data_IF_664903373976
#
_entry.id   IF_664903373976
#
_cell.length_a   1.000
_cell.length_b   1.000
_cell.length_c   1.000
_cell.angle_alpha   90.00
_cell.angle_beta   90.00
_cell.angle_gamma   90.00
#
_symmetry.space_group_name_H-M   'P 1'
#
loop_
_entity.id
_entity.type
_entity.pdbx_description
1 polymer ?
#
# COMPACT_ATOMS: atom_id res chain seq x y z
N UNK A 1 -30.96 49.05 61.48
CA UNK A 1 -31.17 48.09 62.02
C UNK A 1 -29.79 47.51 61.00
N UNK A 2 -28.53 46.97 61.49
CA UNK A 2 -27.83 46.99 62.76
C UNK A 2 -27.15 45.90 62.91
N UNK A 3 -26.16 45.38 61.92
CA UNK A 3 -25.08 44.90 62.53
C UNK A 3 -23.43 44.81 61.25
N UNK A 4 -22.46 45.09 62.03
CA UNK A 4 -21.27 45.05 61.84
C UNK A 4 -20.09 44.28 62.50
N UNK A 5 -19.08 43.21 61.86
CA UNK A 5 -18.33 42.82 62.56
C UNK A 5 -18.13 41.56 61.65
N UNK A 6 -16.82 40.52 61.38
CA UNK A 6 -15.56 41.14 61.23
C UNK A 6 -14.78 40.58 60.29
N UNK A 7 -14.09 40.46 59.87
CA UNK A 7 -12.62 39.74 59.09
C UNK A 7 -12.20 39.03 60.22
N UNK A 8 -11.91 37.97 59.68
CA UNK A 8 -11.62 36.76 60.28
C UNK A 8 -10.24 36.19 59.75
N UNK A 9 -9.59 36.27 59.90
CA UNK A 9 -8.03 35.94 59.71
C UNK A 9 -7.96 34.98 59.94
N UNK A 10 -7.63 33.71 59.56
CA UNK A 10 -7.78 32.13 59.85
C UNK A 10 -6.41 32.35 58.98
N UNK A 11 -5.09 31.94 59.75
CA UNK A 11 -3.64 31.64 59.49
C UNK A 11 -3.63 30.12 59.20
N UNK A 12 -4.04 29.54 57.60
CA UNK A 12 -3.21 28.31 57.59
C UNK A 12 -2.10 28.53 57.53
N UNK A 13 -1.50 27.22 57.33
CA UNK A 13 0.04 26.88 57.24
C UNK A 13 0.60 27.19 55.54
N UNK A 14 1.41 27.07 54.98
CA UNK A 14 1.40 27.02 54.09
C UNK A 14 1.22 25.60 53.62
N UNK A 15 -0.44 25.39 52.94
CA UNK A 15 -0.40 24.01 52.29
C UNK A 15 0.72 23.60 51.27
N UNK A 16 1.46 22.87 51.12
CA UNK A 16 2.41 22.09 50.01
C UNK A 16 1.67 22.69 48.92
N UNK A 17 1.88 23.24 48.01
CA UNK A 17 1.31 24.01 46.78
C UNK A 17 1.68 21.99 46.05
N UNK A 18 0.64 21.11 46.29
CA UNK A 18 0.76 20.29 44.74
C UNK A 18 0.81 21.39 43.56
N UNK A 19 2.19 21.11 42.92
CA UNK A 19 2.07 21.79 41.89
C UNK A 19 1.99 20.23 40.95
N UNK A 20 0.01 20.64 40.93
CA UNK A 20 0.12 19.53 39.99
C UNK A 20 0.79 19.70 38.64
N UNK A 21 2.24 18.75 38.42
CA UNK A 21 2.61 18.86 37.05
C UNK A 21 1.57 18.25 35.94
N UNK A 22 1.71 19.83 35.20
CA UNK A 22 0.60 19.73 34.47
C UNK A 22 1.15 18.94 32.98
N UNK A 23 0.36 18.41 32.26
CA UNK A 23 1.08 17.96 30.64
C UNK A 23 1.78 18.90 30.14
N UNK A 24 1.60 20.32 30.77
CA UNK A 24 1.95 21.57 29.81
C UNK A 24 3.42 22.15 30.30
N UNK A 25 3.77 21.51 31.35
CA UNK A 25 5.28 21.27 32.20
C UNK A 25 6.32 20.32 31.89
N UNK A 26 6.08 19.66 30.91
CA UNK A 26 7.04 18.76 30.16
C UNK A 26 7.59 19.94 29.30
N UNK A 27 8.98 19.76 29.09
CA UNK A 27 9.82 19.96 28.11
C UNK A 27 9.86 19.51 26.40
N UNK A 28 9.75 20.15 25.71
CA UNK A 28 9.22 20.06 24.48
C UNK A 28 10.55 19.10 23.41
N UNK A 29 11.35 18.74 24.21
CA UNK A 29 12.85 17.32 23.70
C UNK A 29 12.53 16.28 24.34
N UNK A 30 11.73 16.81 25.60
CA UNK A 30 11.24 15.40 26.17
C UNK A 30 9.86 14.80 25.58
N UNK A 31 8.93 15.60 25.18
CA UNK A 31 7.71 14.91 24.15
C UNK A 31 7.95 14.76 23.13
N UNK A 32 9.54 15.19 22.15
CA UNK A 32 9.87 14.72 20.83
C UNK A 32 10.43 13.46 20.85
N UNK A 33 11.17 12.98 21.95
CA UNK A 33 11.99 11.94 21.75
C UNK A 33 10.54 11.10 22.54
N UNK A 34 9.14 11.04 22.98
CA UNK A 34 8.05 10.31 23.21
C UNK A 34 7.44 9.83 21.46
N UNK A 35 7.00 11.57 20.78
CA UNK A 35 6.61 11.08 19.53
C UNK A 35 7.15 10.68 18.78
N UNK A 36 8.74 10.45 18.89
CA UNK A 36 9.69 9.59 17.74
C UNK A 36 9.29 8.05 17.97
N UNK A 37 8.90 7.58 19.35
CA UNK A 37 8.46 6.39 19.35
C UNK A 37 7.43 5.31 19.30
N UNK A 38 5.85 6.72 18.60
CA UNK A 38 4.78 6.30 18.41
C UNK A 38 4.45 6.74 17.29
N UNK A 39 3.38 5.62 16.87
CA UNK A 39 2.46 5.45 15.28
C UNK A 39 2.06 6.72 15.16
N UNK A 40 2.21 7.25 13.85
CA UNK A 40 1.46 8.71 13.24
C UNK A 40 0.45 8.83 14.06
N UNK A 41 -0.89 7.64 13.92
CA UNK A 41 -1.72 7.80 14.26
C UNK A 41 -2.11 8.08 15.73
N UNK A 42 -1.37 7.56 16.42
CA UNK A 42 -0.76 7.94 17.83
C UNK A 42 -0.52 9.46 18.15
N UNK A 43 0.61 9.56 17.09
CA UNK A 43 0.94 11.04 17.55
C UNK A 43 -0.01 12.07 16.84
N UNK A 44 -0.84 12.29 16.16
CA UNK A 44 -1.62 12.45 15.75
C UNK A 44 -2.93 13.12 17.21
N UNK A 45 -3.50 11.85 18.06
CA UNK A 45 -4.42 11.67 18.84
C UNK A 45 -3.79 12.61 20.07
N UNK A 46 -2.38 12.09 20.44
CA UNK A 46 -1.56 13.31 21.63
C UNK A 46 -1.59 14.62 20.82
N UNK A 47 -1.33 15.17 19.87
CA UNK A 47 -1.53 16.62 19.44
C UNK A 47 -2.68 16.95 19.36
N UNK A 48 -4.02 16.30 19.35
CA UNK A 48 -5.50 16.53 20.19
C UNK A 48 -5.47 16.68 21.61
N UNK A 49 -4.63 16.89 22.22
CA UNK A 49 -4.39 17.04 24.41
C UNK A 49 -4.30 18.01 24.54
N UNK A 50 -2.99 18.26 24.19
CA UNK A 50 -2.39 19.91 24.80
C UNK A 50 -1.68 20.49 23.61
N UNK A 51 -1.62 22.00 24.20
CA UNK A 51 -0.98 23.07 22.93
C UNK A 51 0.12 22.28 22.84
N UNK A 52 1.26 22.58 24.29
CA UNK A 52 2.60 21.31 23.78
C UNK A 52 2.81 20.01 22.95
N UNK A 53 2.07 19.29 22.91
CA UNK A 53 1.82 17.87 22.12
C UNK A 53 1.74 18.56 20.99
N UNK A 54 0.62 19.40 20.49
CA UNK A 54 0.52 19.85 19.18
C UNK A 54 1.23 20.80 18.36
N UNK A 55 2.39 21.41 19.44
CA UNK A 55 3.86 21.95 18.80
C UNK A 55 4.30 20.76 18.13
N UNK A 56 4.75 20.41 19.26
CA UNK A 56 6.23 19.50 19.23
C UNK A 56 5.89 18.76 17.62
N UNK A 57 4.41 17.93 17.98
CA UNK A 57 4.18 17.03 16.88
C UNK A 57 4.28 17.68 15.51
N UNK A 58 4.09 18.60 15.06
CA UNK A 58 4.53 19.41 13.79
C UNK A 58 5.76 19.55 13.58
N UNK A 59 6.98 19.25 14.41
CA UNK A 59 7.94 19.37 13.97
C UNK A 59 8.65 18.42 13.22
N UNK A 60 9.43 18.34 11.81
CA UNK A 60 9.92 18.03 10.81
C UNK A 60 10.51 16.78 11.55
N UNK A 61 11.50 16.61 12.05
CA UNK A 61 12.20 15.57 12.95
C UNK A 61 11.28 14.71 13.21
N UNK A 62 10.24 15.01 14.01
CA UNK A 62 9.12 14.01 14.56
C UNK A 62 8.70 12.86 13.20
N UNK A 63 8.73 13.77 12.21
CA UNK A 63 7.64 13.45 10.54
C UNK A 63 9.03 12.40 9.68
N UNK A 64 10.29 13.04 9.75
CA UNK A 64 11.39 12.29 9.44
C UNK A 64 11.99 10.94 9.74
N UNK A 65 11.61 10.57 11.08
CA UNK A 65 11.80 9.21 11.75
C UNK A 65 10.78 8.57 11.36
N UNK A 66 9.77 9.05 10.76
CA UNK A 66 8.17 8.58 9.96
C UNK A 66 8.05 8.15 8.54
N UNK A 67 8.77 8.63 7.85
CA UNK A 67 9.32 8.94 6.10
C UNK A 67 10.08 7.80 6.03
N UNK A 68 9.72 6.99 4.88
CA UNK A 68 11.02 6.09 4.54
C UNK A 68 12.41 6.54 3.64
N UNK A 69 13.21 5.91 3.74
CA UNK A 69 14.30 6.26 3.52
C UNK A 69 14.89 6.87 1.72
N UNK A 70 13.61 6.67 1.38
CA UNK A 70 13.42 6.87 -0.40
C UNK A 70 12.32 8.10 -0.55
N UNK A 71 12.33 8.89 0.60
CA UNK A 71 10.94 9.88 0.19
C UNK A 71 10.99 10.60 -0.57
N UNK A 72 12.87 11.20 -0.94
CA UNK A 72 13.19 11.78 -1.76
C UNK A 72 13.02 11.54 -3.31
N UNK A 73 13.31 10.54 -3.27
CA UNK A 73 12.71 9.99 -4.69
C UNK A 73 11.51 9.51 -5.16
N UNK A 74 10.27 9.39 -4.04
CA UNK A 74 9.07 9.25 -3.78
C UNK A 74 8.04 10.77 -4.20
N UNK A 75 9.06 11.82 -4.02
CA UNK A 75 8.82 13.44 -4.29
C UNK A 75 8.59 13.68 -5.53
N UNK A 76 9.86 12.67 -5.86
CA UNK A 76 10.09 13.41 -7.67
C UNK A 76 9.81 12.17 -8.34
N UNK A 77 9.20 10.95 -8.53
CA UNK A 77 8.58 10.05 -9.20
C UNK A 77 7.61 9.78 -8.97
N UNK A 78 6.74 10.02 -7.76
CA UNK A 78 5.61 9.82 -7.50
C UNK A 78 4.73 10.67 -7.54
N UNK A 79 5.04 12.00 -6.48
CA UNK A 79 4.46 13.20 -6.01
C UNK A 79 4.70 14.69 -7.03
N UNK A 80 5.82 14.49 -7.77
CA UNK A 80 6.30 15.04 -9.05
C UNK A 80 6.27 16.70 -8.45
N UNK A 81 6.83 16.09 -7.43
CA UNK A 81 6.65 17.91 -6.51
C UNK A 81 8.39 18.49 -6.61
N UNK A 82 8.80 19.76 -6.54
CA UNK A 82 9.95 20.20 -6.35
C UNK A 82 10.29 19.90 -5.45
N UNK A 83 12.08 19.78 -5.21
CA UNK A 83 12.71 19.75 -3.74
C UNK A 83 12.56 20.77 -3.03
N UNK A 84 11.79 19.78 -1.70
CA UNK A 84 11.74 20.54 -0.31
C UNK A 84 11.28 21.94 0.01
N UNK A 85 9.67 22.28 -0.34
CA UNK A 85 9.27 23.28 0.50
C UNK A 85 8.08 22.78 0.94
N UNK A 86 7.91 21.67 1.33
CA UNK A 86 6.69 20.99 2.10
C UNK A 86 7.01 20.52 3.17
N UNK A 87 6.35 20.64 4.46
CA UNK A 87 6.71 20.01 5.78
C UNK A 87 6.63 18.81 5.85
N UNK A 88 7.72 17.96 6.57
CA UNK A 88 7.39 16.67 6.40
C UNK A 88 6.75 15.78 6.81
N UNK A 89 5.59 16.54 7.71
CA UNK A 89 4.26 15.84 7.83
C UNK A 89 3.42 15.98 6.92
N UNK A 90 3.37 16.79 5.95
CA UNK A 90 2.51 16.68 4.94
C UNK A 90 2.87 16.06 3.61
N UNK A 91 4.00 16.06 3.62
CA UNK A 91 4.75 14.73 2.86
C UNK A 91 4.33 13.07 2.92
N UNK A 92 4.14 12.95 4.70
CA UNK A 92 3.72 11.98 4.68
C UNK A 92 2.15 11.73 4.62
N UNK A 93 1.46 13.29 4.97
CA UNK A 93 0.42 12.59 4.83
C UNK A 93 -0.44 12.47 3.54
N UNK A 94 0.40 13.20 1.98
CA UNK A 94 0.09 12.77 1.13
C UNK A 94 0.56 11.52 0.54
N UNK A 95 1.76 10.74 1.00
CA UNK A 95 2.13 9.64 1.06
C UNK A 95 1.56 8.20 1.06
N UNK A 96 0.28 8.80 2.19
CA UNK A 96 -0.05 7.66 2.48
C UNK A 96 -1.77 7.61 2.19
N UNK A 97 -1.83 8.51 0.91
CA UNK A 97 -3.23 8.56 0.70
C UNK A 97 -2.69 7.93 -0.98
N UNK A 98 -3.79 7.24 -1.49
CA UNK A 98 -3.23 6.84 -3.45
C UNK A 98 -2.83 7.32 -4.37
N UNK A 99 -1.54 7.82 -4.35
CA UNK A 99 -0.87 8.53 -5.13
C UNK A 99 -0.38 7.94 -6.78
N UNK A 100 -1.70 7.99 -7.63
CA UNK A 100 -1.17 7.67 -9.55
C UNK A 100 0.10 8.23 -9.81
N UNK A 101 0.78 7.12 -10.34
CA UNK A 101 2.39 7.61 -11.19
C UNK A 101 1.96 6.83 -12.17
N UNK A 102 2.63 7.05 -13.32
CA UNK A 102 3.12 6.38 -14.74
C UNK A 102 2.10 6.28 -15.36
N UNK A 103 1.29 7.81 -15.66
CA UNK A 103 0.21 7.93 -16.59
C UNK A 103 -1.35 7.15 -15.77
N UNK A 104 -1.18 7.10 -14.48
CA UNK A 104 -2.21 6.99 -13.41
C UNK A 104 -2.52 5.24 -13.65
N UNK A 105 -1.34 4.24 -14.34
CA UNK A 105 -1.82 2.57 -14.63
C UNK A 105 -0.83 2.17 -13.10
N UNK A 106 -0.08 2.94 -12.24
CA UNK A 106 0.37 2.28 -11.06
C UNK A 106 -0.05 3.42 -10.25
N UNK A 107 -0.41 2.94 -9.11
CA UNK A 107 -0.32 3.72 -7.37
C UNK A 107 0.68 3.32 -6.67
N UNK A 108 0.88 4.07 -5.57
CA UNK A 108 1.67 4.22 -4.91
C UNK A 108 0.91 4.20 -2.75
N UNK A 109 1.56 4.23 -2.07
CA UNK A 109 1.21 4.81 -1.35
C UNK A 109 1.84 4.05 0.02
N UNK A 110 1.84 4.73 1.53
CA UNK A 110 2.28 4.27 2.72
C UNK A 110 1.51 3.56 3.54
N UNK A 111 1.63 2.77 4.16
CA UNK A 111 0.54 2.63 5.62
C UNK A 111 0.90 3.40 6.21
N UNK A 112 -0.08 3.94 7.03
CA UNK A 112 -0.80 4.60 7.82
C UNK A 112 0.44 4.57 9.21
N UNK A 113 0.12 3.32 9.46
CA UNK A 113 0.94 2.79 10.61
C UNK A 113 2.29 2.73 11.24
N UNK A 114 2.59 1.96 9.80
CA UNK A 114 3.89 1.45 9.57
C UNK A 114 4.66 2.49 9.01
N UNK A 115 4.41 3.04 8.27
CA UNK A 115 4.68 3.90 6.82
C UNK A 115 5.78 3.61 5.92
N UNK A 116 5.39 2.18 6.15
CA UNK A 116 5.93 0.58 4.37
C UNK A 116 4.98 1.27 3.34
N UNK A 117 5.61 0.96 2.27
CA UNK A 117 5.56 1.25 1.03
C UNK A 117 4.86 0.18 0.26
N UNK A 118 3.88 0.21 -0.53
CA UNK A 118 2.67 -0.29 -0.84
C UNK A 118 2.92 0.43 -2.86
N UNK A 119 2.76 -0.98 -3.72
CA UNK A 119 2.67 -0.37 -4.94
C UNK A 119 1.83 -1.35 -5.12
N UNK A 120 0.69 -0.86 -6.40
CA UNK A 120 0.14 -1.74 -7.04
C UNK A 120 -0.02 -0.99 -8.62
N UNK A 121 0.14 -1.76 -9.60
CA UNK A 121 0.07 -1.85 -10.80
C UNK A 121 -1.25 -2.53 -11.94
N UNK A 122 -1.78 -1.91 -12.38
CA UNK A 122 -3.28 -2.17 -13.17
C UNK A 122 -2.39 -3.05 -14.30
N UNK A 123 -3.51 -3.95 -14.33
CA UNK A 123 -3.63 -4.66 -15.57
C UNK A 123 -3.33 -3.70 -17.13
N UNK A 124 -3.48 -2.56 -17.27
CA UNK A 124 -3.18 -2.20 -18.35
C UNK A 124 -1.41 -1.83 -18.09
N UNK A 125 -1.17 -1.67 -17.54
CA UNK A 125 0.69 -1.85 -17.52
C UNK A 125 1.44 -2.88 -17.49
N UNK A 126 0.25 -3.93 -17.83
CA UNK A 126 0.90 -5.51 -17.27
C UNK A 126 1.13 -6.13 -19.72
N UNK A 127 2.61 -6.79 -19.53
CA UNK A 127 2.04 -7.28 -21.01
C UNK A 127 1.73 -8.26 -21.25
N UNK A 128 0.36 -8.59 -21.37
CA UNK A 128 -0.56 -9.56 -21.86
C UNK A 128 -0.40 -10.08 -23.14
N UNK A 129 -0.21 -11.10 -23.31
CA UNK A 129 -0.32 -11.83 -24.89
C UNK A 129 -1.53 -11.98 -25.57
N UNK A 130 -1.48 -11.61 -27.27
CA UNK A 130 -2.90 -11.25 -27.35
C UNK A 130 -3.85 -10.22 -26.72
N UNK A 131 -3.66 -9.58 -26.18
CA UNK A 131 -4.21 -7.85 -25.41
C UNK A 131 -5.08 -7.35 -26.59
N UNK A 132 -4.33 -7.14 -27.42
CA UNK A 132 -5.07 -6.22 -28.80
C UNK A 132 -6.11 -6.88 -29.43
N UNK A 133 -6.29 -8.07 -29.08
CA UNK A 133 -6.96 -8.74 -29.96
C UNK A 133 -8.39 -9.13 -29.18
N UNK A 134 -9.55 -7.93 -29.82
CA UNK A 134 -10.73 -8.21 -28.91
C UNK A 134 -11.46 -9.95 -28.79
N UNK A 135 -11.04 -10.35 -29.72
CA UNK A 135 -11.64 -12.36 -29.41
C UNK A 135 -10.84 -12.42 -28.21
N UNK A 136 -10.01 -12.58 -27.99
CA UNK A 136 -9.82 -12.78 -26.90
C UNK A 136 -9.83 -12.18 -25.52
N UNK A 137 -8.96 -10.82 -25.18
CA UNK A 137 -9.11 -10.04 -24.26
C UNK A 137 -10.36 -8.84 -24.32
N UNK A 138 -10.66 -8.07 -23.19
CA UNK A 138 -11.41 -6.98 -23.35
C UNK A 138 -10.99 -6.40 -21.89
N UNK A 139 -11.01 -4.97 -21.95
CA UNK A 139 -11.08 -4.38 -20.59
C UNK A 139 -12.72 -4.08 -20.41
N UNK A 140 -12.75 -4.68 -19.40
CA UNK A 140 -14.40 -4.37 -18.79
C UNK A 140 -14.21 -2.87 -17.62
N UNK A 141 -15.28 -2.08 -17.76
CA UNK A 141 -15.14 -1.39 -16.75
C UNK A 141 -15.63 -2.27 -15.01
N UNK A 142 -15.26 -2.02 -13.91
CA UNK A 142 -15.66 -2.06 -12.78
C UNK A 142 -15.21 -0.83 -11.81
N UNK A 143 -16.25 -1.26 -10.60
CA UNK A 143 -15.51 -0.72 -9.44
C UNK A 143 -14.84 -1.37 -8.73
N UNK A 144 -14.71 -2.30 -8.51
CA UNK A 144 -13.87 -3.17 -7.92
C UNK A 144 -12.53 -3.65 -7.90
N UNK A 145 -11.71 -2.49 -9.16
CA UNK A 145 -11.09 -2.29 -9.26
C UNK A 145 -10.33 -0.36 -8.77
N UNK A 146 -8.92 -0.65 -8.47
CA UNK A 146 -8.77 0.99 -8.25
C UNK A 146 -8.35 1.33 -9.75
N UNK A 147 -8.27 0.76 -10.48
CA UNK A 147 -8.17 1.47 -11.75
C UNK A 147 -9.22 1.48 -12.89
N UNK A 148 -10.79 1.17 -12.17
CA UNK A 148 -11.84 1.34 -12.72
C UNK A 148 -11.91 0.39 -13.95
N UNK A 149 -11.02 -0.59 -14.13
CA UNK A 149 -11.79 -1.44 -15.12
C UNK A 149 -10.17 -2.94 -15.01
N UNK A 150 -10.87 -3.22 -15.24
CA UNK A 150 -9.81 -4.75 -15.32
C UNK A 150 -9.92 -5.74 -16.74
N UNK A 151 -8.95 -6.47 -16.68
CA UNK A 151 -8.73 -6.97 -17.96
C UNK A 151 -9.19 -8.39 -17.68
N UNK A 152 -9.97 -8.74 -18.85
CA UNK A 152 -10.51 -10.34 -19.18
C UNK A 152 -10.65 -11.06 -20.43
N UNK A 153 -10.48 -12.39 -19.99
CA UNK A 153 -10.03 -13.43 -20.76
C UNK A 153 -11.54 -14.06 -21.12
N UNK A 154 -11.84 -13.84 -22.76
CA UNK A 154 -12.64 -14.48 -23.08
C UNK A 154 -12.32 -15.81 -23.42
N UNK A 155 -11.50 -16.18 -24.02
CA UNK A 155 -10.65 -17.40 -24.81
C UNK A 155 -9.45 -17.55 -25.31
N UNK A 156 -8.40 -18.12 -24.77
CA UNK A 156 -7.16 -18.58 -25.53
C UNK A 156 -6.66 -20.42 -25.01
N UNK A 157 -5.56 -20.48 -25.78
CA UNK A 157 -4.98 -21.45 -25.76
C UNK A 157 -3.86 -21.60 -24.61
N UNK A 158 -2.99 -20.47 -24.56
CA UNK A 158 -2.08 -20.45 -23.58
C UNK A 158 -1.95 -18.97 -22.96
N UNK A 159 -2.12 -18.47 -21.38
CA UNK A 159 -1.96 -17.29 -21.09
C UNK A 159 -0.49 -17.08 -20.65
N UNK A 160 0.12 -15.74 -20.83
CA UNK A 160 1.41 -14.79 -20.64
C UNK A 160 1.14 -13.98 -19.96
N UNK A 161 1.00 -13.54 -19.00
CA UNK A 161 0.69 -12.18 -18.36
C UNK A 161 2.65 -11.86 -17.57
N UNK A 162 3.05 -10.81 -17.95
CA UNK A 162 4.20 -10.28 -17.52
C UNK A 162 4.27 -8.76 -17.12
N UNK A 163 4.90 -8.93 -16.32
CA UNK A 163 5.35 -7.49 -16.08
C UNK A 163 6.53 -7.09 -15.43
N UNK A 164 7.10 -5.83 -15.70
CA UNK A 164 8.32 -5.23 -15.01
C UNK A 164 8.50 -3.98 -14.46
N UNK A 165 9.38 -3.37 -13.42
CA UNK A 165 9.43 -2.70 -12.82
C UNK A 165 10.72 -1.99 -12.32
N UNK A 166 10.76 -0.92 -12.80
CA UNK A 166 12.23 -0.28 -11.84
C UNK A 166 11.71 0.72 -10.98
N UNK A 167 12.37 0.25 -9.62
CA UNK A 167 11.98 1.56 -8.39
C UNK A 167 12.73 1.09 -7.15
N UNK A 168 12.91 2.51 -6.51
CA UNK A 168 14.18 2.27 -5.22
C UNK A 168 13.17 1.91 -4.36
N UNK A 169 13.00 1.04 -3.65
CA UNK A 169 12.21 0.19 -2.64
C UNK A 169 13.55 0.80 -0.98
N UNK A 170 13.01 1.04 -0.36
CA UNK A 170 13.57 0.67 1.31
C UNK A 170 13.83 -0.32 1.38
N UNK A 171 14.99 -0.68 2.47
CA UNK A 171 15.67 -1.86 3.23
C UNK A 171 14.16 -2.74 3.91
N UNK A 172 13.83 -3.87 3.28
CA UNK A 172 13.25 -4.63 3.62
C UNK A 172 12.46 -5.97 2.91
N UNK A 173 11.30 -6.72 3.84
CA UNK A 173 11.19 -7.94 2.75
C UNK A 173 9.69 -7.69 2.49
N UNK A 174 9.64 -7.87 0.72
CA UNK A 174 8.57 -7.64 0.66
C UNK A 174 8.13 -8.65 -0.38
N UNK A 175 6.79 -8.71 -0.43
CA UNK A 175 5.97 -10.00 -1.19
C UNK A 175 5.45 -9.53 -2.73
N UNK A 176 4.87 -10.37 -3.62
CA UNK A 176 4.33 -9.75 -4.71
C UNK A 176 3.23 -10.42 -4.94
N UNK A 177 2.03 -9.99 -5.24
CA UNK A 177 0.94 -10.90 -5.46
C UNK A 177 -0.21 -10.47 -6.77
N UNK A 178 -0.44 -11.61 -7.33
CA UNK A 178 -1.12 -11.16 -8.55
C UNK A 178 -3.15 -10.99 -7.90
N UNK A 179 -3.84 -9.74 -8.62
CA UNK A 179 -5.29 -10.06 -8.09
C UNK A 179 -6.30 -10.46 -8.99
N UNK A 180 -6.81 -11.53 -9.12
CA UNK A 180 -7.45 -12.33 -10.69
C UNK A 180 -8.52 -12.97 -9.52
N UNK A 181 -9.41 -13.00 -10.54
CA UNK A 181 -10.61 -13.49 -10.50
C UNK A 181 -11.00 -14.34 -11.41
N UNK A 182 -12.07 -15.69 -11.19
CA UNK A 182 -12.48 -16.47 -11.86
C UNK A 182 -13.88 -16.13 -12.52
N UNK A 183 -14.46 -15.38 -13.37
CA UNK A 183 -15.62 -15.16 -13.84
C UNK A 183 -15.50 -13.43 -13.82
N UNK A 184 -16.86 -13.05 -14.44
CA UNK A 184 -16.91 -11.52 -14.96
C UNK A 184 -18.19 -10.65 -14.13
N UNK A 185 -17.41 -10.10 -13.10
CA UNK A 185 -18.06 -9.06 -12.14
C UNK A 185 -18.89 -8.07 -13.14
N UNK A 186 -19.97 -7.69 -12.70
CA UNK A 186 -20.72 -6.69 -13.16
C UNK A 186 -22.03 -6.13 -12.08
N UNK A 187 -22.60 -4.98 -12.45
CA UNK A 187 -23.46 -4.23 -11.60
C UNK A 187 -25.08 -4.00 -12.24
N UNK A 188 -26.00 -4.69 -11.54
CA UNK A 188 -27.44 -4.72 -12.40
C UNK A 188 -28.06 -4.26 -11.03
N UNK A 189 -28.66 -3.11 -11.24
CA UNK A 189 -29.76 -2.22 -10.04
C UNK A 189 -28.87 -2.15 -9.09
N UNK A 190 -27.66 -1.51 -8.93
CA UNK A 190 -26.92 -1.31 -7.68
C UNK A 190 -26.30 -3.03 -7.09
N UNK A 191 -26.81 -4.11 -7.31
CA UNK A 191 -26.31 -5.62 -7.29
C UNK A 191 -25.64 -6.05 -8.07
N UNK A 192 -24.09 -6.51 -7.04
CA UNK A 192 -22.99 -7.34 -8.07
C UNK A 192 -23.60 -8.60 -7.95
N UNK A 193 -23.47 -8.85 -9.50
CA UNK A 193 -23.51 -9.81 -10.25
C UNK A 193 -22.41 -10.59 -11.17
N UNK A 194 -21.89 -12.01 -10.62
CA UNK A 194 -20.41 -12.52 -11.30
C UNK A 194 -21.04 -13.47 -12.58
N UNK A 195 -20.50 -13.42 -13.67
CA UNK A 195 -21.42 -14.58 -14.84
C UNK A 195 -20.10 -15.38 -14.27
N UNK A 196 -20.03 -17.17 -14.29
CA UNK A 196 -19.09 -17.83 -14.25
C UNK A 196 -19.09 -19.06 -16.07
N UNK A 197 -20.37 -18.68 -16.47
CA UNK A 197 -20.51 -19.02 -17.87
C UNK A 197 -19.52 -19.38 -18.47
N UNK A 198 -18.47 -18.87 -18.60
CA UNK A 198 -17.32 -18.45 -19.09
C UNK A 198 -15.70 -19.07 -19.08
N UNK A 199 -16.35 -19.26 -17.54
CA UNK A 199 -15.19 -19.97 -17.21
C UNK A 199 -14.65 -21.64 -17.36
N UNK A 200 -13.51 -21.98 -18.09
CA UNK A 200 -13.07 -23.08 -18.26
C UNK A 200 -11.87 -23.53 -18.39
N UNK A 201 -11.22 -24.77 -18.22
CA UNK A 201 -9.37 -25.05 -18.65
C UNK A 201 -8.87 -24.33 -17.40
N UNK A 202 -9.18 -24.23 -16.35
CA UNK A 202 -8.08 -23.31 -15.41
C UNK A 202 -7.47 -24.02 -14.50
N UNK A 203 -8.08 -25.80 -14.28
CA UNK A 203 -8.11 -26.73 -13.18
C UNK A 203 -7.54 -27.70 -13.52
N UNK A 204 -7.17 -28.35 -15.09
CA UNK A 204 -6.21 -28.74 -15.33
C UNK A 204 -4.72 -29.10 -15.67
N UNK A 205 -4.03 -27.98 -15.10
CA UNK A 205 -3.32 -27.30 -14.72
C UNK A 205 -2.55 -26.80 -14.34
N UNK A 206 -1.52 -26.58 -13.39
CA UNK A 206 -1.42 -25.25 -12.08
C UNK A 206 -0.86 -23.87 -12.98
N UNK A 207 -1.59 -22.92 -12.62
CA UNK A 207 -0.78 -22.05 -13.16
C UNK A 207 0.78 -21.34 -12.48
N UNK A 208 1.46 -21.09 -12.91
CA UNK A 208 2.98 -20.64 -12.88
C UNK A 208 3.09 -19.15 -12.54
N UNK A 209 3.40 -19.30 -11.24
CA UNK A 209 3.85 -17.54 -10.91
C UNK A 209 5.43 -17.32 -11.02
N UNK A 210 5.91 -16.86 -11.53
CA UNK A 210 7.54 -16.15 -11.34
C UNK A 210 7.92 -15.02 -11.20
N UNK A 211 8.87 -15.07 -10.02
CA UNK A 211 9.65 -13.33 -9.73
C UNK A 211 11.06 -13.61 -9.87
N UNK A 212 11.69 -12.41 -10.89
CA UNK A 212 13.01 -12.07 -10.51
C UNK A 212 13.09 -10.77 -10.07
N UNK A 213 13.63 -10.49 -9.20
CA UNK A 213 15.04 -9.61 -8.50
C UNK A 213 16.27 -8.88 -8.94
N UNK A 214 16.87 -8.22 -9.65
CA UNK A 214 17.66 -8.07 -9.82
C UNK A 214 18.07 -6.32 -9.83
N UNK A 215 19.48 -5.95 -9.73
CA UNK A 215 20.32 -4.37 -9.51
C UNK A 215 21.09 -4.47 -10.71
N UNK A 216 21.05 -3.41 -11.33
CA UNK A 216 22.57 -3.09 -12.43
C UNK A 216 23.91 -3.68 -11.75
N UNK A 217 24.00 -3.50 -10.46
CA UNK A 217 25.56 -4.19 -10.11
C UNK A 217 25.55 -6.01 -9.46
N UNK A 218 24.14 -6.26 -9.86
CA UNK A 218 24.07 -7.49 -9.25
C UNK A 218 23.30 -8.64 -9.91
N UNK A 219 24.25 -8.95 -11.10
CA UNK A 219 23.19 -10.27 -11.89
C UNK A 219 22.81 -11.37 -11.59
N UNK A 220 23.17 -11.76 -10.35
CA UNK A 220 23.04 -13.13 -9.41
C UNK A 220 21.62 -13.09 -8.77
N UNK A 221 20.47 -12.39 -9.50
CA UNK A 221 19.05 -11.95 -8.96
C UNK A 221 18.60 -12.37 -7.81
N UNK A 222 17.80 -12.48 -6.99
CA UNK A 222 17.08 -13.66 -6.73
C UNK A 222 15.68 -14.15 -7.60
N UNK A 223 15.43 -15.22 -7.81
CA UNK A 223 14.18 -16.22 -8.50
C UNK A 223 13.78 -16.93 -7.84
N UNK A 224 12.48 -16.80 -7.76
CA UNK A 224 11.38 -17.32 -7.22
C UNK A 224 10.06 -17.62 -8.04
N UNK A 225 9.47 -18.49 -8.13
CA UNK A 225 8.70 -19.55 -8.62
C UNK A 225 7.64 -20.26 -7.47
N UNK A 226 6.04 -19.85 -7.66
CA UNK A 226 5.26 -20.95 -7.48
C UNK A 226 4.10 -21.09 -7.99
N UNK A 227 3.23 -22.35 -8.08
CA UNK A 227 2.58 -23.06 -8.80
C UNK A 227 1.22 -23.08 -8.23
N UNK A 228 -0.18 -22.14 -8.68
CA UNK A 228 -1.23 -22.22 -7.76
C UNK A 228 -2.46 -22.52 -8.67
N UNK A 229 -3.76 -23.99 -8.41
CA UNK A 229 -5.05 -23.75 -9.45
C UNK A 229 -5.57 -22.66 -8.81
N UNK A 230 -6.52 -22.07 -10.07
CA UNK A 230 -7.29 -21.25 -9.78
C UNK A 230 -8.48 -22.29 -9.90
N UNK A 231 -8.87 -22.39 -8.96
CA UNK A 231 -10.60 -23.04 -8.44
C UNK A 231 -11.29 -22.11 -7.83
N UNK A 232 -10.94 -21.08 -7.20
CA UNK A 232 -11.87 -19.82 -7.01
C UNK A 232 -12.94 -19.06 -7.72
N UNK A 233 -13.83 -19.52 -8.28
CA UNK A 233 -14.97 -18.71 -8.99
C UNK A 233 -15.88 -17.68 -8.05
N UNK A 234 -15.82 -16.46 -8.83
CA UNK A 234 -16.41 -15.18 -8.30
C UNK A 234 -15.90 -14.50 -7.32
N UNK A 235 -14.86 -15.07 -6.65
CA UNK A 235 -14.01 -14.24 -5.64
C UNK A 235 -12.72 -13.43 -6.04
N UNK A 236 -12.40 -12.20 -5.86
CA UNK A 236 -10.90 -11.62 -6.18
C UNK A 236 -10.02 -12.48 -4.95
N UNK A 237 -8.98 -13.00 -5.77
CA UNK A 237 -7.55 -13.68 -5.23
C UNK A 237 -6.73 -13.48 -5.10
N UNK A 238 -5.83 -13.10 -4.34
CA UNK A 238 -4.54 -12.84 -4.43
C UNK A 238 -3.83 -13.59 -4.12
N UNK A 239 -2.86 -14.19 -5.56
CA UNK A 239 -2.14 -15.28 -5.19
C UNK A 239 -0.99 -14.41 -5.00
N UNK A 240 0.10 -15.40 -4.44
CA UNK A 240 0.78 -14.70 -3.90
C UNK A 240 2.67 -15.24 -5.20
N UNK A 241 2.95 -14.45 -5.69
CA UNK A 241 4.03 -14.86 -6.53
C UNK A 241 5.09 -15.02 -6.07
N UNK A 242 5.62 -14.49 -4.81
CA UNK A 242 7.31 -14.86 -4.10
C UNK A 242 7.14 -13.58 -3.58
N UNK A 243 8.34 -13.95 -2.57
CA UNK A 243 9.07 -12.81 -1.35
C UNK A 243 10.60 -12.82 -2.01
N UNK A 244 11.07 -11.00 -1.85
CA UNK A 244 12.29 -11.10 -1.82
C UNK A 244 12.47 -9.88 -0.91
N UNK A 245 14.06 -10.24 -0.73
CA UNK A 245 14.52 -9.10 0.11
C UNK A 245 15.85 -7.81 -0.42
N UNK A 246 15.10 -6.91 0.15
CA UNK A 246 16.20 -5.27 -0.35
C UNK A 246 16.95 -5.36 0.72
N UNK A 247 18.01 -5.33 0.56
CA UNK A 247 19.30 -5.84 1.69
C UNK A 247 19.95 -4.16 2.01
N UNK A 248 20.47 -3.26 0.87
CA UNK A 248 20.76 -1.92 0.95
C UNK A 248 19.72 -0.72 0.61
N UNK A 249 19.95 0.11 1.19
CA UNK A 249 18.88 1.37 1.08
C UNK A 249 19.31 2.26 -0.58
N UNK A 250 18.68 2.29 -0.84
CA UNK A 250 19.09 3.06 -2.20
C UNK A 250 18.88 2.33 -4.03
N UNK A 251 18.75 1.03 -3.22
CA UNK A 251 18.41 0.12 -3.94
C UNK A 251 17.68 -0.13 -5.22
N UNK A 252 17.96 0.38 -6.58
CA UNK A 252 16.84 0.71 -7.40
C UNK A 252 16.63 -1.24 -8.04
N UNK A 253 15.51 -1.68 -7.07
CA UNK A 253 15.24 -2.92 -8.15
C UNK A 253 14.59 -2.82 -9.17
N UNK A 254 15.23 -4.04 -10.19
CA UNK A 254 14.45 -4.32 -11.20
C UNK A 254 13.50 -5.56 -10.86
N UNK A 255 12.50 -5.38 -10.31
CA UNK A 255 11.58 -6.35 -10.61
C UNK A 255 10.54 -6.93 -11.60
N UNK A 256 10.59 -8.07 -11.87
CA UNK A 256 9.60 -8.91 -12.85
C UNK A 256 9.02 -9.82 -12.24
N UNK A 257 8.06 -10.13 -12.70
CA UNK A 257 6.56 -10.97 -12.61
C UNK A 257 5.91 -11.46 -13.54
N UNK A 258 5.65 -13.01 -13.73
CA UNK A 258 5.06 -13.13 -14.31
C UNK A 258 3.57 -14.23 -14.31
N UNK A 259 2.60 -14.60 -14.77
CA UNK A 259 1.62 -15.53 -14.57
C UNK A 259 1.35 -16.43 -15.92
N UNK A 260 1.27 -17.69 -15.60
CA UNK A 260 1.90 -18.25 -17.00
C UNK A 260 1.38 -19.71 -17.03
N UNK A 261 0.34 -19.65 -17.59
CA UNK A 261 0.04 -21.30 -18.17
C UNK A 261 0.01 -21.63 -19.56
N UNK A 262 1.44 -22.66 -19.94
CA UNK A 262 1.00 -22.57 -21.21
C UNK A 262 0.44 -24.54 -21.37
N UNK A 263 -1.04 -24.53 -21.67
CA UNK A 263 -1.03 -25.95 -22.17
C UNK A 263 -1.72 -25.37 -23.47
N UNK A 264 -1.58 -25.93 -24.54
CA UNK A 264 -2.69 -25.89 -25.38
C UNK A 264 -3.37 -26.91 -25.97
N UNK A 265 -3.81 -27.63 -24.76
CA UNK A 265 -4.18 -29.28 -25.16
C UNK A 265 -6.12 -28.49 -24.78
N UNK A 266 -6.23 -27.53 -24.34
CA UNK A 266 -7.64 -26.95 -24.16
C UNK A 266 -7.82 -25.76 -23.95
N UNK A 267 -8.76 -25.05 -24.38
CA UNK A 267 -9.09 -23.42 -24.05
C UNK A 267 -9.22 -23.33 -22.91
N UNK A 268 -8.98 -21.83 -22.48
CA UNK A 268 -9.12 -21.38 -21.13
C UNK A 268 -10.14 -20.63 -21.39
N UNK A 269 -10.90 -19.48 -20.82
CA UNK A 269 -11.54 -18.40 -20.52
C UNK A 269 -12.12 -18.30 -18.69
N UNK A 270 -12.50 -16.85 -19.00
CA UNK A 270 -13.58 -16.21 -17.54
C UNK A 270 -12.30 -15.80 -17.01
N UNK A 271 -11.39 -15.61 -17.17
CA UNK A 271 -10.26 -14.56 -16.47
C UNK A 271 -10.33 -13.45 -16.36
N UNK A 272 -10.26 -12.72 -15.34
CA UNK A 272 -10.38 -11.47 -14.94
C UNK A 272 -9.21 -11.03 -14.38
N UNK A 273 -8.39 -10.10 -14.89
CA UNK A 273 -7.19 -9.40 -13.95
C UNK A 273 -7.15 -8.25 -13.55
N UNK A 274 -6.84 -7.90 -12.30
CA UNK A 274 -6.48 -6.42 -12.03
C UNK A 274 -5.50 -5.74 -11.99
N UNK A 275 -5.19 -6.39 -10.91
CA UNK A 275 -3.64 -5.75 -10.78
C UNK A 275 -2.76 -6.68 -9.72
N UNK A 276 -1.11 -6.32 -9.90
CA UNK A 276 -0.25 -6.83 -9.69
C UNK A 276 0.31 -5.83 -8.59
N UNK A 277 -0.01 -6.51 -7.11
CA UNK A 277 0.85 -5.89 -5.75
C UNK A 277 2.12 -5.97 -5.39
N UNK A 278 3.11 -4.94 -4.59
CA UNK A 278 4.10 -5.29 -3.90
C UNK A 278 3.87 -4.65 -2.49
N UNK A 279 3.67 -5.12 -1.56
CA UNK A 279 3.83 -5.18 -0.30
C UNK A 279 4.83 -5.98 0.45
N UNK A 280 4.68 -5.04 2.13
CA UNK A 280 5.45 -5.43 3.14
C UNK A 280 5.01 -7.08 3.55
N UNK A 281 6.16 -7.86 3.56
CA UNK A 281 5.67 -9.27 3.55
C UNK A 281 5.07 -9.69 5.09
N UNK A 282 5.01 -8.93 5.95
CA UNK A 282 4.59 -8.98 7.26
C UNK A 282 2.89 -8.42 6.97
N UNK A 283 2.25 -7.87 5.91
CA UNK A 283 1.04 -7.66 5.95
C UNK A 283 0.61 -8.79 4.95
N UNK A 284 -0.54 -9.18 5.87
CA UNK A 284 -1.48 -10.18 5.49
C UNK A 284 -2.75 -9.45 4.62
N UNK A 285 -2.86 -9.71 2.88
CA UNK A 285 -3.41 -9.07 2.26
C UNK A 285 -5.01 -9.42 2.35
N UNK A 286 -5.50 -8.04 2.76
CA UNK A 286 -7.39 -7.94 2.99
C UNK A 286 -7.70 -8.02 1.71
N UNK A 287 -9.22 -8.28 1.17
CA UNK A 287 -9.57 -8.16 0.04
C UNK A 287 -9.98 -6.63 -0.42
N UNK A 288 -9.89 -6.11 0.74
CA UNK A 288 -10.26 -4.16 0.73
C UNK A 288 -9.33 -3.81 -0.04
N UNK A 289 -8.08 -4.10 -0.32
CA UNK A 289 -7.12 -3.01 -1.23
C UNK A 289 -7.21 -2.66 -2.20
#
# INVERSE_FOLDING_TARGET
MGASFAKLSTNLPPSSSSTSSSLEDIPENCISIVLMYLDPPEICNLASLSHAFRSTSSADFVWESKLPSNYIFLLHRVLQLPLLTHPKKEIFARLTRPCPFDHATKEFWLDKKSGKNFISISSKALKITGIDDRRYWNYIPTDESRYGSVAYLKQIWWVEIGGEMEFELPKGKYSVYFRVQLGKSSKKFGRRFIDVDEVHGWELKPVRFELSVSNNNNKNGQKVSSEFYLNQFGKWVLYKVGDFCIESPNFVAQIKFSMIQIDCTHTKGGLSVDSVFICPNDFKPTFKL
#
